data_IF_172875772355
#
_entry.id   IF_172875772355
#
_cell.length_a   1.000
_cell.length_b   1.000
_cell.length_c   1.000
_cell.angle_alpha   90.00
_cell.angle_beta   90.00
_cell.angle_gamma   90.00
#
_symmetry.space_group_name_H-M   'P 1'
#
loop_
_entity.id
_entity.type
_entity.pdbx_description
1 polymer ?
#
# COMPACT_ATOMS: atom_id res chain seq x y z
N UNK A 1 4.20 -9.69 12.25
CA UNK A 1 4.88 -10.34 10.93
C UNK A 1 6.03 -11.64 11.25
N UNK A 2 6.06 -12.24 12.49
CA UNK A 2 6.84 -12.83 12.49
C UNK A 2 7.94 -13.20 11.98
N UNK A 3 8.40 -11.92 11.63
CA UNK A 3 10.02 -11.86 10.93
C UNK A 3 10.98 -12.15 12.00
N UNK A 4 11.94 -13.14 12.00
CA UNK A 4 13.84 -13.42 12.24
C UNK A 4 14.20 -11.60 12.69
N UNK A 5 14.39 -11.70 14.05
CA UNK A 5 15.27 -10.29 13.72
C UNK A 5 14.36 -9.63 15.11
N UNK A 6 12.75 -10.15 15.44
CA UNK A 6 11.65 -9.84 16.00
C UNK A 6 11.54 -8.00 15.90
N UNK A 7 11.56 -6.99 16.52
CA UNK A 7 11.83 -5.58 16.66
C UNK A 7 12.78 -5.08 15.69
N UNK A 8 13.86 -5.25 16.09
CA UNK A 8 15.40 -5.01 15.01
C UNK A 8 14.83 -5.14 13.45
N UNK A 9 14.19 -6.02 12.90
CA UNK A 9 13.69 -5.94 11.76
C UNK A 9 12.50 -5.16 10.84
N UNK A 10 12.74 -4.49 11.65
CA UNK A 10 11.45 -3.08 11.18
C UNK A 10 11.96 -1.92 12.19
N UNK A 11 12.38 -0.84 10.98
CA UNK A 11 13.02 0.51 11.81
C UNK A 11 12.06 1.19 12.96
N UNK A 12 12.33 1.39 13.82
CA UNK A 12 11.74 1.74 14.53
C UNK A 12 11.19 3.56 14.30
N UNK A 13 12.06 4.24 14.31
CA UNK A 13 11.65 5.75 13.52
C UNK A 13 10.93 5.71 12.00
N UNK A 14 10.26 6.77 12.12
CA UNK A 14 9.52 6.91 10.85
C UNK A 14 10.76 7.30 9.91
N UNK A 15 10.12 7.09 8.42
CA UNK A 15 11.06 7.85 7.63
C UNK A 15 10.48 9.42 7.23
N UNK A 16 11.72 9.96 5.92
CA UNK A 16 11.21 11.42 5.86
C UNK A 16 9.39 11.13 5.63
N UNK A 17 8.96 12.54 6.00
CA UNK A 17 8.21 12.74 5.36
C UNK A 17 8.02 13.41 4.00
N UNK A 18 6.67 13.09 3.15
CA UNK A 18 7.02 13.32 1.41
C UNK A 18 7.66 14.61 0.88
N UNK A 19 7.35 15.63 1.67
CA UNK A 19 8.13 17.37 1.40
C UNK A 19 9.68 17.04 1.31
N UNK A 20 10.26 16.30 2.74
CA UNK A 20 11.45 16.18 3.25
C UNK A 20 12.12 14.93 1.79
N UNK A 21 10.97 13.68 2.15
CA UNK A 21 11.66 12.80 1.05
C UNK A 21 12.08 13.49 -0.59
N UNK A 22 10.89 14.37 -1.54
CA UNK A 22 11.34 15.17 -2.09
C UNK A 22 12.65 16.20 -1.99
N UNK A 23 13.08 16.90 -1.04
CA UNK A 23 13.79 17.28 -0.99
C UNK A 23 15.13 16.62 -1.12
N UNK A 24 14.89 15.50 -0.50
CA UNK A 24 16.16 15.11 -0.41
C UNK A 24 16.78 14.14 -1.72
N UNK A 25 15.56 14.01 -2.49
CA UNK A 25 15.72 13.63 -4.24
C UNK A 25 16.60 14.60 -4.64
N UNK A 26 15.77 16.00 -4.38
CA UNK A 26 16.46 17.10 -5.26
C UNK A 26 17.66 17.26 -5.02
N UNK A 27 18.45 16.99 -3.96
CA UNK A 27 19.82 16.94 -3.54
C UNK A 27 20.54 15.65 -3.36
N UNK A 28 20.06 14.78 -3.91
CA UNK A 28 20.61 13.48 -4.52
C UNK A 28 20.84 12.44 -3.29
N UNK A 29 20.22 12.97 -2.18
CA UNK A 29 20.26 11.56 -2.00
C UNK A 29 19.48 10.25 -1.66
N UNK A 30 18.33 10.72 -2.41
CA UNK A 30 17.44 9.76 -3.18
C UNK A 30 17.44 9.82 -4.34
N UNK A 31 18.03 8.35 -5.06
CA UNK A 31 18.34 8.21 -6.44
C UNK A 31 17.34 7.05 -6.99
N UNK A 32 16.24 6.84 -6.52
CA UNK A 32 14.88 5.78 -6.72
C UNK A 32 13.95 6.39 -6.00
N UNK A 33 13.19 6.45 -7.30
CA UNK A 33 11.53 6.76 -6.56
C UNK A 33 10.12 5.97 -7.41
N UNK A 34 9.17 5.23 -6.03
CA UNK A 34 8.13 4.49 -6.60
C UNK A 34 6.81 5.27 -6.20
N UNK A 35 6.43 5.92 -7.49
CA UNK A 35 5.44 6.80 -6.83
C UNK A 35 3.79 6.00 -7.07
N UNK A 36 3.15 5.92 -6.58
CA UNK A 36 1.96 4.91 -6.25
C UNK A 36 0.91 5.81 -5.78
N UNK A 37 -0.20 5.89 -6.55
CA UNK A 37 -2.06 6.18 -6.82
C UNK A 37 -1.70 7.71 -6.08
N UNK A 38 -0.59 8.78 -6.65
CA UNK A 38 -0.74 10.19 -6.67
C UNK A 38 0.17 11.15 -7.58
N UNK A 39 -0.16 11.78 -7.68
CA UNK A 39 0.51 13.09 -8.67
C UNK A 39 1.27 14.08 -8.38
N UNK A 40 2.31 13.85 -7.32
CA UNK A 40 3.56 15.00 -7.25
C UNK A 40 3.61 15.80 -7.89
N UNK A 41 3.78 15.68 -8.93
CA UNK A 41 4.40 16.75 -10.17
C UNK A 41 2.97 17.78 -10.37
N UNK A 42 1.54 17.87 -9.58
CA UNK A 42 0.57 18.47 -9.73
C UNK A 42 0.28 18.71 -8.44
N UNK A 43 0.65 17.52 -7.19
CA UNK A 43 -0.37 18.00 -5.96
C UNK A 43 0.26 18.45 -4.65
N UNK A 44 1.80 18.20 -4.68
CA UNK A 44 2.85 18.72 -3.86
C UNK A 44 2.58 20.07 -3.86
N UNK A 45 3.33 20.58 -2.66
CA UNK A 45 4.36 22.06 -2.21
C UNK A 45 5.36 21.81 -3.15
N UNK A 46 6.00 23.27 -3.15
CA UNK A 46 7.08 23.60 -3.71
C UNK A 46 7.65 22.58 -4.75
N UNK A 47 6.76 23.01 -6.06
CA UNK A 47 6.69 22.40 -7.67
C UNK A 47 7.98 22.30 -8.12
N UNK A 48 9.10 23.51 -7.87
CA UNK A 48 9.95 23.52 -8.23
C UNK A 48 10.94 22.21 -7.91
N UNK A 49 10.85 22.20 -6.44
CA UNK A 49 11.70 20.91 -5.50
C UNK A 49 11.50 19.67 -6.16
N UNK A 50 9.84 19.45 -6.87
CA UNK A 50 9.60 18.13 -7.16
C UNK A 50 9.95 17.86 -8.29
N UNK A 51 10.01 19.01 -9.26
CA UNK A 51 10.13 18.75 -10.57
C UNK A 51 11.75 18.14 -10.69
N UNK A 52 12.61 19.37 -9.91
CA UNK A 52 14.15 19.01 -9.57
C UNK A 52 14.07 17.23 -9.21
N UNK A 53 13.68 16.96 -8.35
CA UNK A 53 13.64 15.75 -7.62
C UNK A 53 13.53 14.87 -8.52
N UNK A 54 12.47 15.26 -9.15
CA UNK A 54 12.20 13.89 -10.54
C UNK A 54 12.84 13.71 -11.13
N UNK A 55 13.66 15.03 -12.06
CA UNK A 55 14.65 14.92 -12.69
C UNK A 55 16.06 14.32 -12.78
N UNK A 56 16.23 14.27 -11.18
CA UNK A 56 17.19 14.56 -10.27
C UNK A 56 17.88 12.78 -10.61
N UNK A 57 16.26 11.91 -9.45
CA UNK A 57 16.37 10.25 -9.74
C UNK A 57 17.03 9.67 -10.83
N UNK A 58 17.57 8.93 -10.61
CA UNK A 58 18.35 7.78 -11.36
C UNK A 58 16.84 6.84 -12.40
N UNK A 59 15.84 6.61 -11.45
CA UNK A 59 14.93 6.01 -11.75
C UNK A 59 13.79 6.34 -10.90
N UNK A 60 12.89 6.44 -12.08
CA UNK A 60 11.55 6.86 -11.55
C UNK A 60 10.34 5.78 -12.17
N UNK A 61 9.81 5.24 -10.72
CA UNK A 61 8.71 4.38 -11.30
C UNK A 61 7.45 5.01 -10.95
N UNK A 62 6.52 4.79 -11.95
CA UNK A 62 5.04 5.39 -11.51
C UNK A 62 3.92 4.76 -11.71
N UNK A 63 3.29 4.37 -10.62
CA UNK A 63 2.23 3.26 -10.81
C UNK A 63 1.00 3.39 -10.92
N UNK A 64 0.42 4.01 -12.07
CA UNK A 64 -0.97 5.29 -12.31
C UNK A 64 -1.77 4.46 -13.69
N UNK A 65 -3.13 4.86 -12.95
CA UNK A 65 -4.63 4.20 -14.00
C UNK A 65 -4.38 5.41 -15.08
N UNK A 66 -3.98 6.46 -15.12
CA UNK A 66 -4.27 7.50 -16.03
C UNK A 66 -2.64 7.99 -16.86
N UNK A 67 -2.32 7.59 -18.14
CA UNK A 67 -0.67 7.75 -18.31
C UNK A 67 -0.66 9.34 -18.77
N UNK A 68 -1.27 10.07 -18.54
CA UNK A 68 -1.55 11.67 -18.58
C UNK A 68 -1.08 12.56 -17.89
N UNK A 69 -0.96 11.84 -16.44
CA UNK A 69 -0.28 13.22 -15.51
C UNK A 69 0.73 13.55 -15.47
N UNK A 70 0.67 14.74 -14.68
CA UNK A 70 2.29 15.26 -14.66
C UNK A 70 3.49 14.85 -14.72
N UNK A 71 3.04 13.58 -13.61
CA UNK A 71 4.22 13.11 -12.94
C UNK A 71 4.41 12.13 -13.59
N UNK A 72 4.03 11.45 -14.92
CA UNK A 72 3.78 9.91 -15.40
C UNK A 72 5.09 10.77 -16.89
N UNK A 73 5.22 12.01 -16.94
CA UNK A 73 5.91 12.97 -17.78
C UNK A 73 7.72 12.94 -17.50
N UNK A 74 8.05 12.63 -15.99
CA UNK A 74 9.39 12.16 -15.42
C UNK A 74 9.51 11.02 -15.18
N UNK A 75 8.34 9.73 -15.58
CA UNK A 75 8.72 8.12 -15.49
C UNK A 75 9.88 7.35 -16.11
N UNK A 76 10.55 6.66 -15.82
CA UNK A 76 11.38 5.90 -16.84
C UNK A 76 10.48 4.80 -17.08
N UNK A 77 9.44 4.51 -16.35
CA UNK A 77 8.57 2.97 -15.96
C UNK A 77 7.52 3.58 -15.37
N UNK A 78 6.58 3.19 -16.71
CA UNK A 78 5.19 2.94 -15.85
C UNK A 78 4.68 1.78 -15.74
N UNK A 79 3.79 1.64 -14.66
CA UNK A 79 3.35 0.48 -14.62
C UNK A 79 1.74 0.60 -14.61
N UNK A 80 1.01 0.35 -15.16
CA UNK A 80 -0.15 0.53 -15.57
C UNK A 80 -1.32 -0.24 -14.44
N UNK A 81 -2.06 0.27 -13.22
CA UNK A 81 -2.85 0.62 -12.38
C UNK A 81 -4.55 0.56 -12.67
N UNK A 82 -4.78 -0.56 -12.33
CA UNK A 82 -6.70 -0.36 -12.16
C UNK A 82 -7.37 0.83 -11.87
N UNK A 83 -8.48 1.00 -12.46
CA UNK A 83 -9.15 2.16 -11.81
C UNK A 83 -10.01 1.63 -10.35
N UNK A 84 -10.85 2.47 -9.84
CA UNK A 84 -12.28 1.66 -8.98
C UNK A 84 -12.98 0.48 -9.84
N UNK A 85 -13.74 0.80 -10.70
CA UNK A 85 -14.51 -0.03 -11.36
C UNK A 85 -13.83 -0.97 -11.43
N UNK A 86 -12.80 -1.20 -11.87
CA UNK A 86 -11.92 -2.69 -12.49
C UNK A 86 -10.87 -3.79 -11.74
N UNK A 87 -10.80 -2.94 -10.07
CA UNK A 87 -10.23 -3.35 -9.27
C UNK A 87 -11.33 -4.26 -7.64
N UNK A 88 -10.38 -5.55 -7.25
CA UNK A 88 -11.41 -6.20 -6.08
C UNK A 88 -10.37 -5.49 -5.19
N UNK A 89 -11.07 -4.94 -3.58
CA UNK A 89 -10.24 -4.85 -2.33
C UNK A 89 -11.28 -4.45 -1.37
N UNK A 90 -10.84 -3.70 -1.21
CA UNK A 90 -11.33 -3.39 0.76
C UNK A 90 -11.33 -1.28 0.51
N UNK A 91 -11.74 -0.79 1.31
CA UNK A 91 -11.28 0.52 1.25
C UNK A 91 -12.14 1.77 2.69
N UNK A 92 -11.61 1.73 3.33
CA UNK A 92 -11.98 2.81 4.69
C UNK A 92 -12.16 4.34 4.45
N UNK A 93 -13.47 4.91 4.93
CA UNK A 93 -13.50 6.48 4.68
C UNK A 93 -13.59 7.05 5.82
N UNK A 94 -14.07 8.47 5.85
CA UNK A 94 -13.29 9.43 7.18
C UNK A 94 -14.59 8.76 8.45
N UNK A 95 -15.77 8.22 7.86
CA UNK A 95 -16.54 7.92 8.93
C UNK A 95 -16.05 6.62 9.22
N UNK A 96 -14.85 5.91 9.36
CA UNK A 96 -14.95 4.61 9.74
C UNK A 96 -15.26 3.10 9.01
N UNK A 97 -16.05 3.63 7.89
CA UNK A 97 -16.92 2.81 7.52
C UNK A 97 -15.80 2.16 6.20
N UNK A 98 -15.88 0.48 6.65
CA UNK A 98 -14.74 -0.79 5.59
C UNK A 98 -15.96 -0.74 4.47
N UNK A 99 -15.91 -0.92 3.19
CA UNK A 99 -16.97 -1.17 2.40
C UNK A 99 -15.34 -1.96 1.20
N UNK A 100 -16.20 -2.84 1.17
CA UNK A 100 -15.69 -4.05 0.02
C UNK A 100 -15.87 -3.30 -1.23
N UNK A 101 -14.67 -3.42 -2.40
CA UNK A 101 -14.60 -2.76 -3.85
C UNK A 101 -15.06 -4.18 -4.60
N UNK A 102 -15.85 -3.97 -5.58
CA UNK A 102 -15.73 -4.94 -6.42
C UNK A 102 -15.74 -4.67 -8.11
N UNK A 103 -15.05 -4.99 -9.08
CA UNK A 103 -15.20 -4.84 -10.05
C UNK A 103 -16.25 -4.60 -10.58
N UNK A 104 -17.16 -3.60 -11.73
CA UNK A 104 -18.05 -3.81 -12.48
C UNK A 104 -17.49 -4.05 -13.64
N UNK A 105 -16.40 -3.63 -14.45
CA UNK A 105 -16.03 -3.68 -15.36
C UNK A 105 -14.24 -4.99 -15.60
N UNK A 106 -13.86 -5.04 -16.70
CA UNK A 106 -12.77 -6.00 -16.50
C UNK A 106 -11.91 -5.06 -17.07
N UNK A 107 -10.53 -5.57 -16.26
CA UNK A 107 -9.23 -4.43 -16.52
C UNK A 107 -8.86 -4.44 -17.38
N UNK A 108 -8.56 -2.99 -18.15
CA UNK A 108 -8.38 -3.03 -19.88
C UNK A 108 -6.67 -3.31 -20.17
N UNK A 109 -6.38 -4.01 -20.84
CA UNK A 109 -4.73 -4.37 -21.76
C UNK A 109 -4.08 -4.72 -20.90
N UNK A 110 -2.99 -4.19 -20.27
CA UNK A 110 -2.33 -4.50 -19.58
C UNK A 110 -2.35 -3.92 -17.64
N UNK A 111 -3.30 -3.46 -17.41
CA UNK A 111 -3.46 -2.84 -16.32
C UNK A 111 -3.79 -4.20 -14.83
N UNK A 112 -3.06 -3.76 -13.96
CA UNK A 112 -3.23 -4.70 -12.82
C UNK A 112 -3.25 -4.00 -11.77
N UNK A 113 -4.31 -4.49 -10.84
CA UNK A 113 -4.50 -4.04 -9.32
C UNK A 113 -2.97 -3.66 -8.70
N UNK A 114 -3.43 -2.67 -7.88
CA UNK A 114 -2.46 -2.17 -7.47
C UNK A 114 -1.41 -2.85 -6.22
N UNK A 115 -2.14 -3.74 -5.39
CA UNK A 115 -1.60 -4.66 -4.85
C UNK A 115 -0.85 -5.89 -5.23
N UNK A 116 -1.01 -6.20 -6.40
CA UNK A 116 -0.46 -7.22 -7.22
C UNK A 116 0.51 -6.78 -7.84
N UNK A 117 0.21 -6.06 -8.29
CA UNK A 117 1.92 -5.28 -8.68
C UNK A 117 2.85 -4.96 -7.94
N UNK A 118 2.90 -4.85 -6.40
CA UNK A 118 3.25 -4.27 -5.41
C UNK A 118 4.27 -5.66 -5.05
N UNK A 119 3.27 -6.90 -5.35
CA UNK A 119 3.34 -8.35 -4.73
C UNK A 119 4.47 -9.13 -5.69
N UNK A 120 4.34 -8.86 -6.68
CA UNK A 120 4.83 -9.13 -7.73
C UNK A 120 6.47 -8.94 -7.60
N UNK A 121 6.70 -7.33 -7.81
CA UNK A 121 7.78 -6.80 -7.45
C UNK A 121 8.08 -7.18 -6.19
N UNK A 122 7.82 -7.47 -5.18
CA UNK A 122 8.14 -7.98 -3.36
C UNK A 122 8.77 -9.42 -3.65
N UNK A 123 7.73 -10.35 -4.32
CA UNK A 123 8.24 -11.95 -4.64
C UNK A 123 9.61 -11.47 -5.62
N UNK A 124 9.87 -10.86 -6.57
CA UNK A 124 10.78 -11.01 -7.28
C UNK A 124 12.22 -10.38 -6.91
N UNK A 125 11.75 -9.19 -6.07
CA UNK A 125 12.80 -8.76 -4.74
C UNK A 125 13.29 -9.86 -3.56
N UNK A 126 12.29 -10.46 -3.56
CA UNK A 126 13.14 -12.11 -2.35
C UNK A 126 13.24 -12.49 -2.92
N UNK A 127 13.04 -13.54 -4.08
CA UNK A 127 13.76 -14.65 -5.42
C UNK A 127 15.88 -14.18 -5.15
N UNK A 128 15.68 -12.33 -5.46
CA UNK A 128 16.69 -12.02 -5.84
C UNK A 128 17.74 -11.60 -4.54
N UNK A 129 17.41 -11.55 -3.57
CA UNK A 129 17.55 -11.42 -2.31
C UNK A 129 18.50 -12.45 -1.68
N UNK A 130 17.42 -13.57 -1.90
CA UNK A 130 17.66 -15.03 -1.11
C UNK A 130 18.97 -15.50 -2.01
N UNK A 131 19.67 -15.28 -3.04
CA UNK A 131 20.71 -15.41 -4.44
C UNK A 131 22.00 -14.89 -3.46
N UNK A 132 21.66 -13.39 -2.68
CA UNK A 132 23.26 -12.67 -2.63
C UNK A 132 23.15 -12.74 -1.32
N UNK A 133 22.68 -13.00 -0.16
CA UNK A 133 21.97 -12.74 1.24
C UNK A 133 21.71 -13.86 1.89
N UNK A 134 21.92 -14.76 3.14
CA UNK A 134 21.50 -15.75 3.68
C UNK A 134 20.46 -15.36 4.07
N UNK A 135 19.34 -16.40 4.06
CA UNK A 135 17.73 -16.23 4.23
C UNK A 135 17.71 -15.69 5.84
N UNK A 136 17.12 -14.68 5.75
CA UNK A 136 16.40 -14.05 7.66
C UNK A 136 15.55 -14.83 7.94
N UNK A 137 15.03 -16.27 7.31
CA UNK A 137 13.93 -16.88 7.73
C UNK A 137 14.34 -18.06 7.69
N UNK A 138 13.44 -19.11 8.69
CA UNK A 138 13.62 -20.57 7.98
C UNK A 138 13.34 -20.97 6.83
N UNK A 139 13.65 -21.89 6.30
CA UNK A 139 13.80 -22.24 4.76
C UNK A 139 12.24 -22.50 4.55
N UNK A 140 11.28 -21.75 3.55
CA UNK A 140 10.33 -22.57 3.19
C UNK A 140 9.24 -21.75 2.13
N UNK A 141 8.63 -20.38 2.93
CA UNK A 141 7.69 -19.77 2.35
C UNK A 141 8.27 -18.43 2.59
N UNK A 142 7.58 -18.07 0.93
CA UNK A 142 7.74 -16.38 0.91
C UNK A 142 6.68 -15.48 2.10
N UNK A 143 7.20 -14.57 2.13
CA UNK A 143 6.28 -13.49 2.85
C UNK A 143 5.70 -12.58 2.20
N UNK A 144 5.09 -12.70 0.57
CA UNK A 144 4.49 -12.54 0.03
C UNK A 144 3.79 -13.51 -1.01
N UNK A 145 2.93 -14.59 -0.14
CA UNK A 145 2.23 -15.70 -0.36
C UNK A 145 0.81 -15.54 -0.79
N UNK A 146 0.71 -14.23 -1.31
CA UNK A 146 -0.77 -13.69 -1.64
C UNK A 146 -1.20 -14.19 -3.27
N UNK A 147 -2.43 -14.60 -3.10
CA UNK A 147 -3.22 -14.76 -4.52
C UNK A 147 -4.23 -14.19 -5.15
N UNK A 148 -4.76 -13.58 -3.91
CA UNK A 148 -6.15 -12.47 -4.44
C UNK A 148 -6.09 -11.05 -3.05
N UNK A 149 -6.64 -10.10 -3.43
CA UNK A 149 -7.03 -9.81 -2.95
C UNK A 149 -7.54 -9.83 -0.97
N UNK A 150 -8.31 -10.94 -0.96
CA UNK A 150 -8.92 -11.07 0.03
C UNK A 150 -8.03 -12.18 1.55
N UNK A 151 -6.87 -12.78 0.18
CA UNK A 151 -5.79 -12.71 1.46
C UNK A 151 -4.77 -12.10 2.09
N UNK A 152 -4.71 -10.90 1.13
CA UNK A 152 -4.01 -9.66 1.49
C UNK A 152 -4.86 -9.08 2.80
N UNK A 153 -6.20 -8.92 2.55
CA UNK A 153 -6.97 -8.33 3.72
C UNK A 153 -6.82 -8.83 4.75
N UNK A 154 -6.95 -10.59 5.04
CA UNK A 154 -6.77 -11.25 5.57
C UNK A 154 -5.73 -11.19 6.80
N UNK A 155 -4.21 -10.98 6.34
CA UNK A 155 -3.07 -10.77 6.65
C UNK A 155 -3.23 -9.15 7.41
N UNK A 156 -3.93 -8.71 6.78
CA UNK A 156 -4.16 -6.95 7.57
C UNK A 156 -4.80 -7.09 8.77
N UNK A 157 -6.16 -7.47 8.76
CA UNK A 157 -6.91 -7.24 9.73
C UNK A 157 -6.02 -8.02 10.69
N UNK A 158 -6.11 -9.29 10.45
CA UNK A 158 -5.16 -10.10 11.40
C UNK A 158 -3.95 -9.36 12.22
N UNK A 159 -3.13 -8.24 11.81
CA UNK A 159 -2.57 -7.31 12.17
C UNK A 159 -2.57 -6.44 12.87
N UNK A 160 -4.19 -6.19 13.03
CA UNK A 160 -4.94 -5.31 13.95
C UNK A 160 -5.44 -5.98 15.45
N UNK A 161 -5.21 -7.63 15.51
CA UNK A 161 -5.82 -8.20 16.70
C UNK A 161 -5.25 -7.31 18.09
N UNK A 162 -5.57 -7.33 18.90
CA UNK A 162 -5.99 -6.53 20.03
C UNK A 162 -5.50 -5.18 20.19
N UNK A 163 -5.33 -4.22 19.18
CA UNK A 163 -5.45 -3.33 18.92
C UNK A 163 -6.46 -2.04 19.13
N UNK A 164 -6.31 -1.04 19.42
CA UNK A 164 -7.36 -0.15 19.23
C UNK A 164 -8.52 0.02 18.21
N UNK A 165 -7.97 -0.37 16.82
CA UNK A 165 -8.25 -0.49 15.75
C UNK A 165 -8.82 -2.12 15.36
N UNK A 166 -8.60 -2.80 16.20
CA UNK A 166 -8.96 -4.20 15.71
C UNK A 166 -10.46 -4.37 14.91
N UNK A 167 -10.33 -5.26 13.37
CA UNK A 167 -11.32 -4.98 12.41
C UNK A 167 -10.91 -6.90 12.31
N UNK A 168 -10.73 -7.86 13.57
CA UNK A 168 -10.71 -8.84 13.22
C UNK A 168 -12.17 -9.95 13.11
N UNK A 169 -12.87 -9.44 13.32
CA UNK A 169 -14.55 -9.56 13.15
C UNK A 169 -14.76 -9.85 11.32
N UNK A 170 -14.30 -8.84 10.39
CA UNK A 170 -14.28 -8.07 9.44
C UNK A 170 -14.00 -9.12 7.93
N UNK A 171 -14.50 -10.31 7.84
CA UNK A 171 -14.46 -11.43 6.61
C UNK A 171 -14.75 -10.23 5.49
N UNK A 172 -14.61 -10.58 3.90
CA UNK A 172 -15.06 -10.41 2.51
C UNK A 172 -16.90 -10.51 2.91
N UNK A 173 -17.17 -11.94 3.18
CA UNK A 173 -18.37 -12.17 3.54
C UNK A 173 -18.95 -10.99 4.58
N UNK A 174 -18.65 -10.45 5.80
CA UNK A 174 -19.12 -9.49 6.53
C UNK A 174 -19.14 -7.69 5.78
N UNK A 175 -18.08 -8.14 4.90
CA UNK A 175 -18.18 -6.51 4.04
C UNK A 175 -18.87 -6.31 2.83
N UNK A 176 -20.02 -7.66 2.82
CA UNK A 176 -21.26 -7.59 1.55
C UNK A 176 -21.78 -6.55 2.18
N UNK A 177 -22.05 -6.10 2.86
CA UNK A 177 -22.68 -4.72 3.35
C UNK A 177 -21.33 -3.56 4.10
N UNK A 178 -20.99 -2.10 4.26
CA UNK A 178 -20.12 -1.54 4.79
C UNK A 178 -20.26 -1.74 6.18
N UNK A 179 -18.89 -1.80 6.77
CA UNK A 179 -19.00 -2.48 8.48
C UNK A 179 -18.29 -1.21 8.97
N UNK A 180 -18.82 -0.83 10.66
CA UNK A 180 -18.01 0.55 11.11
C UNK A 180 -16.73 -0.28 11.82
N UNK A 181 -15.34 0.41 11.46
CA UNK A 181 -14.28 -0.06 13.12
C UNK A 181 -14.45 0.73 14.15
N UNK A 182 -13.96 0.09 15.06
CA UNK A 182 -13.36 -1.08 15.68
C UNK A 182 -14.43 -2.22 15.43
N UNK A 183 -14.09 -3.43 15.13
CA UNK A 183 -15.19 -4.81 14.90
C UNK A 183 -14.29 -5.71 15.40
N UNK A 184 -13.78 -6.48 16.12
CA UNK A 184 -13.17 -7.61 16.91
C UNK A 184 -13.98 -8.85 16.63
N UNK A 185 -13.33 -9.55 16.48
CA UNK A 185 -14.02 -11.04 16.66
C UNK A 185 -14.76 -11.39 17.69
N UNK A 186 -15.81 -12.07 17.16
CA UNK A 186 -17.37 -11.93 17.99
C UNK A 186 -18.06 -10.73 18.25
N UNK A 187 -17.86 -9.73 17.68
CA UNK A 187 -18.59 -8.60 17.94
C UNK A 187 -19.78 -8.69 16.92
N UNK A 188 -20.87 -8.74 17.11
CA UNK A 188 -22.27 -8.28 15.56
C UNK A 188 -22.08 -6.54 15.69
N UNK A 189 -21.70 -5.96 16.00
CA UNK A 189 -21.82 -4.32 14.99
C UNK A 189 -20.35 -3.78 15.04
N UNK A 190 -20.37 -3.02 13.90
CA UNK A 190 -19.03 -1.54 14.70
C UNK A 190 -19.19 -0.73 15.74
N UNK A 191 -18.43 -0.52 16.32
CA UNK A 191 -18.53 0.97 16.88
C UNK A 191 -18.85 2.28 16.65
N UNK A 192 -19.99 2.34 16.67
CA UNK A 192 -20.40 3.79 16.35
C UNK A 192 -19.60 4.70 16.65
N UNK A 193 -19.56 4.93 18.06
CA UNK A 193 -18.75 6.52 18.25
C UNK A 193 -17.21 5.57 18.67
N UNK A 194 -16.30 6.25 18.52
CA UNK A 194 -14.75 5.92 19.26
C UNK A 194 -14.35 6.53 20.80
N UNK A 195 -15.13 7.55 20.51
CA UNK A 195 -15.06 8.68 22.54
C UNK A 195 -16.24 9.07 22.61
N UNK A 196 -16.84 7.96 23.51
CA UNK A 196 -18.46 8.00 24.70
C UNK A 196 -17.85 8.51 25.73
N UNK A 197 -16.76 8.81 26.12
CA UNK A 197 -16.53 8.98 27.73
C UNK A 197 -15.91 10.30 27.37
N UNK A 198 -16.30 11.15 26.24
CA UNK A 198 -15.27 12.33 25.83
C UNK A 198 -13.77 13.11 25.98
N UNK A 199 -13.10 12.01 25.88
CA UNK A 199 -11.65 11.97 25.99
C UNK A 199 -11.16 11.30 25.03
#
# INVERSE_FOLDING_TARGET
>A
WGLAGGEEAVPSKPGKSAVEMFQAAADGEIRALWIACTNPAQSMPGQATVRRALQRCEFVVVQEAYATTATCAYADLLLPATTWGEKDGSVTNSERRISRVRPAVAAPGQTRHDWAIGIDFARRLEQRLLRTQPPRRAKGASLFAFDDAESVWNEHRESTRGRDLDITGLSYAALHTPQQWPFPEGANEGRQRLYEDGI
#
